data_IF_788948449981
#
_entry.id   IF_788948449981
#
_cell.length_a   1.000
_cell.length_b   1.000
_cell.length_c   1.000
_cell.angle_alpha   90.00
_cell.angle_beta   90.00
_cell.angle_gamma   90.00
#
_symmetry.space_group_name_H-M   'P 1'
#
loop_
_entity.id
_entity.type
_entity.pdbx_description
1 polymer ?
#
# COMPACT_ATOMS: atom_id res chain seq x y z
N UNK A 1 10.19 13.77 26.06
CA UNK A 1 8.42 14.30 26.81
C UNK A 1 7.32 13.74 25.47
N UNK A 2 6.69 12.53 25.55
CA UNK A 2 6.50 12.16 24.01
C UNK A 2 4.79 12.48 24.32
N UNK A 3 4.61 13.47 23.02
CA UNK A 3 3.01 13.53 22.41
C UNK A 3 2.60 12.56 22.14
N UNK A 4 1.80 12.02 22.26
CA UNK A 4 0.89 10.88 22.05
C UNK A 4 -0.34 11.61 21.43
N UNK A 5 -0.21 11.61 19.72
CA UNK A 5 -1.47 11.66 18.97
C UNK A 5 -2.65 10.85 19.41
N UNK A 6 -3.83 10.80 20.17
CA UNK A 6 -4.66 10.09 20.32
C UNK A 6 -5.95 10.15 19.14
N UNK A 7 -6.66 9.51 18.14
CA UNK A 7 -7.30 9.96 17.37
C UNK A 7 -8.65 8.99 18.43
N UNK A 8 -9.36 10.19 19.30
CA UNK A 8 -10.60 10.07 19.91
C UNK A 8 -11.96 9.89 18.91
N UNK A 9 -12.49 8.69 18.91
CA UNK A 9 -13.64 8.30 18.91
C UNK A 9 -15.00 9.52 19.46
N UNK A 10 -15.68 9.91 18.61
CA UNK A 10 -16.98 10.48 19.00
C UNK A 10 -18.07 10.49 18.22
N UNK A 11 -18.94 9.93 18.44
CA UNK A 11 -20.20 9.08 18.09
C UNK A 11 -21.34 10.17 17.46
N UNK A 12 -22.59 9.54 16.26
CA UNK A 12 -23.70 9.88 16.70
C UNK A 12 -24.13 8.46 15.66
N UNK A 13 -24.85 6.92 16.48
CA UNK A 13 -25.75 6.12 16.32
C UNK A 13 -25.37 4.49 15.99
N UNK A 14 -25.88 3.98 17.11
CA UNK A 14 -25.80 2.94 17.11
C UNK A 14 -24.98 2.04 17.98
N UNK A 15 -25.43 1.97 19.39
CA UNK A 15 -24.69 1.26 20.20
C UNK A 15 -24.70 -0.36 20.17
N UNK A 16 -24.08 -1.11 19.28
CA UNK A 16 -23.99 -2.75 19.33
C UNK A 16 -22.90 -3.10 18.31
N UNK A 17 -22.17 -2.75 17.92
CA UNK A 17 -21.24 -2.94 17.25
C UNK A 17 -19.59 -3.75 17.82
N UNK A 18 -19.86 -2.74 18.90
CA UNK A 18 -18.52 -2.39 19.39
C UNK A 18 -17.88 -3.86 20.34
N UNK A 19 -18.75 -5.32 20.43
CA UNK A 19 -18.27 -6.17 21.03
C UNK A 19 -18.24 -7.80 20.40
N UNK A 20 -17.62 -7.36 19.09
CA UNK A 20 -16.86 -8.87 18.14
C UNK A 20 -15.60 -8.15 18.21
N UNK A 21 -14.60 -7.61 18.48
CA UNK A 21 -13.26 -7.55 18.55
C UNK A 21 -12.79 -8.20 19.74
N UNK A 22 -12.33 -9.38 19.54
CA UNK A 22 -11.65 -9.91 20.56
C UNK A 22 -10.34 -9.00 21.01
N UNK A 23 -9.91 -9.01 21.88
CA UNK A 23 -9.00 -7.83 22.80
C UNK A 23 -7.50 -7.87 21.80
N UNK A 24 -7.42 -8.23 20.77
CA UNK A 24 -6.19 -8.57 20.55
C UNK A 24 -6.35 -8.37 18.95
N UNK A 25 -7.14 -7.59 18.43
CA UNK A 25 -7.32 -7.39 16.81
C UNK A 25 -7.08 -5.88 16.54
N UNK A 26 -5.73 -5.79 15.98
CA UNK A 26 -5.76 -4.92 15.25
C UNK A 26 -6.05 -4.52 14.08
N UNK A 27 -7.36 -3.03 14.21
CA UNK A 27 -8.10 -2.17 12.82
C UNK A 27 -6.66 -2.12 11.89
N UNK A 28 -6.96 -2.63 10.98
CA UNK A 28 -5.26 -2.56 10.02
C UNK A 28 -5.74 -1.91 8.52
N UNK A 29 -7.43 -1.22 8.32
CA UNK A 29 -7.86 -0.32 7.46
C UNK A 29 -9.40 -0.23 7.58
N UNK A 30 -10.01 1.52 7.95
CA UNK A 30 -10.99 1.37 7.54
C UNK A 30 -10.88 2.67 6.88
N UNK A 31 -12.47 2.84 6.42
CA UNK A 31 -12.78 4.42 5.48
C UNK A 31 -13.95 4.75 5.74
N UNK A 32 -14.31 5.88 6.13
CA UNK A 32 -15.23 6.40 6.43
C UNK A 32 -15.42 7.87 5.50
N UNK A 33 -16.31 7.46 4.80
CA UNK A 33 -16.44 8.47 3.96
C UNK A 33 -17.87 9.39 4.47
N UNK A 34 -17.42 10.51 4.95
CA UNK A 34 -18.43 11.49 5.30
C UNK A 34 -18.89 11.94 4.29
N UNK A 35 -19.93 12.20 3.43
CA UNK A 35 -20.84 12.91 2.79
C UNK A 35 -22.39 12.80 3.31
N UNK A 36 -23.04 14.24 2.65
CA UNK A 36 -23.85 15.01 3.61
C UNK A 36 -25.54 14.68 3.03
N UNK A 37 -25.57 13.56 3.77
CA UNK A 37 -27.50 13.27 3.62
C UNK A 37 -27.86 12.05 4.28
N UNK A 38 -28.93 11.98 5.36
CA UNK A 38 -29.25 10.66 5.84
C UNK A 38 -30.01 9.38 5.01
N UNK A 39 -29.44 9.70 4.59
CA UNK A 39 -30.09 8.75 3.07
C UNK A 39 -28.97 7.88 1.78
N UNK A 40 -27.95 8.04 2.25
CA UNK A 40 -27.16 7.46 1.31
C UNK A 40 -26.63 5.79 2.31
N UNK A 41 -26.69 4.66 1.87
CA UNK A 41 -26.54 3.28 2.16
C UNK A 41 -24.66 3.45 2.22
N UNK A 42 -24.28 3.88 3.64
CA UNK A 42 -22.92 3.87 3.98
C UNK A 42 -22.20 2.60 3.58
N UNK A 43 -21.24 2.56 2.18
CA UNK A 43 -21.12 1.52 1.69
C UNK A 43 -19.77 0.87 2.23
N UNK A 44 -19.62 0.67 3.45
CA UNK A 44 -18.24 0.32 4.52
C UNK A 44 -17.57 -0.76 3.78
N UNK A 45 -16.53 -0.69 3.21
CA UNK A 45 -15.68 -1.97 3.22
C UNK A 45 -15.09 -1.87 4.46
N UNK A 46 -15.31 -2.42 5.46
CA UNK A 46 -14.36 -2.81 6.62
C UNK A 46 -13.27 -3.99 6.13
N UNK A 47 -12.40 -3.67 5.76
CA UNK A 47 -10.97 -5.15 5.73
C UNK A 47 -10.24 -5.39 6.97
N UNK A 48 -10.64 -6.19 7.78
CA UNK A 48 -9.32 -5.92 8.62
C UNK A 48 -8.27 -7.77 9.00
N UNK A 49 -7.27 -7.63 8.92
CA UNK A 49 -6.53 -8.80 8.91
C UNK A 49 -6.37 -9.15 10.82
N UNK A 50 -6.90 -10.24 11.11
CA UNK A 50 -6.56 -10.87 12.41
C UNK A 50 -5.20 -11.40 12.74
N UNK A 51 -4.70 -11.42 14.13
CA UNK A 51 -3.50 -12.32 14.40
C UNK A 51 -3.39 -13.80 13.81
N UNK A 52 -3.92 -14.14 13.02
CA UNK A 52 -4.03 -15.30 12.64
C UNK A 52 -4.11 -15.12 10.85
N UNK A 53 -3.64 -13.82 10.64
CA UNK A 53 -3.91 -13.43 9.05
C UNK A 53 -4.70 -13.79 8.24
N UNK A 54 -5.96 -13.85 8.57
CA UNK A 54 -7.33 -13.79 7.98
C UNK A 54 -7.95 -12.73 7.56
N UNK A 55 -8.30 -12.31 6.48
CA UNK A 55 -8.86 -11.20 5.78
C UNK A 55 -10.41 -11.51 5.77
N UNK A 56 -10.95 -10.54 6.53
CA UNK A 56 -12.55 -10.69 7.00
C UNK A 56 -13.04 -9.21 6.10
N UNK A 57 -14.16 -9.20 5.35
CA UNK A 57 -15.16 -8.41 5.20
C UNK A 57 -16.44 -8.07 5.83
N UNK A 58 -16.16 -6.71 6.18
CA UNK A 58 -18.13 -6.72 6.66
C UNK A 58 -19.05 -6.51 5.78
N UNK A 59 -20.02 -6.80 5.38
CA UNK A 59 -20.90 -6.50 4.58
C UNK A 59 -21.99 -5.31 5.24
N UNK A 60 -22.99 -4.86 4.02
CA UNK A 60 -24.05 -3.54 4.60
C UNK A 60 -24.73 -3.56 5.52
N UNK A 61 -24.94 -5.03 6.13
CA UNK A 61 -25.79 -5.55 6.97
C UNK A 61 -24.82 -5.23 8.42
N UNK A 62 -23.49 -5.08 8.24
CA UNK A 62 -22.75 -5.47 9.21
C UNK A 62 -22.07 -6.79 10.06
N UNK A 63 -22.34 -7.50 8.72
CA UNK A 63 -22.35 -8.80 9.07
C UNK A 63 -20.47 -9.02 8.69
N UNK A 64 -19.26 -9.94 9.36
CA UNK A 64 -18.47 -10.34 9.06
C UNK A 64 -18.21 -11.57 8.05
N UNK A 65 -17.33 -12.10 6.82
CA UNK A 65 -17.50 -12.71 5.98
C UNK A 65 -15.62 -13.21 5.94
N UNK A 66 -15.64 -14.17 6.14
CA UNK A 66 -14.57 -14.69 5.83
C UNK A 66 -13.91 -14.59 4.40
N UNK A 67 -12.76 -13.59 3.85
CA UNK A 67 -12.10 -13.63 2.48
C UNK A 67 -11.27 -14.43 2.15
N UNK A 68 -10.56 -14.35 2.62
CA UNK A 68 -9.16 -15.52 2.46
C UNK A 68 -8.79 -15.64 3.67
N UNK A 69 -7.44 -16.83 4.28
CA UNK A 69 -6.71 -17.00 4.77
C UNK A 69 -5.33 -16.67 4.40
N UNK A 70 -4.35 -16.40 5.30
CA UNK A 70 -3.11 -16.13 4.87
C UNK A 70 -2.47 -15.13 4.21
N UNK A 71 -3.12 -14.12 4.98
CA UNK A 71 -3.15 -13.36 3.72
C UNK A 71 -2.60 -11.90 4.42
N UNK A 72 -2.03 -11.09 3.94
CA UNK A 72 -1.23 -9.37 4.66
C UNK A 72 -1.33 -8.32 3.44
N UNK A 73 -0.80 -7.48 4.12
CA UNK A 73 -0.85 -5.57 3.51
C UNK A 73 -2.44 -5.28 2.65
N UNK A 74 -3.50 -5.48 3.20
CA UNK A 74 -5.09 -5.15 2.55
C UNK A 74 -4.82 -3.87 2.33
N UNK A 75 -5.16 -3.54 1.25
CA UNK A 75 -5.63 -2.18 1.00
C UNK A 75 -6.78 -1.76 0.08
N UNK A 76 -7.66 -0.58 0.65
CA UNK A 76 -9.05 -0.41 -0.13
C UNK A 76 -8.96 0.41 -1.18
N UNK A 77 -9.30 0.29 -2.06
CA UNK A 77 -9.66 1.15 -3.50
C UNK A 77 -10.07 2.51 -3.35
N UNK A 78 -9.55 3.78 -3.45
CA UNK A 78 -9.78 5.07 -3.32
C UNK A 78 -11.12 4.92 -3.64
N UNK A 79 -12.37 4.49 -4.33
CA UNK A 79 -13.62 4.72 -4.09
C UNK A 79 -14.64 3.47 -3.78
N UNK A 80 -13.54 3.14 -2.45
CA UNK A 80 -14.23 1.76 -1.64
C UNK A 80 -14.95 0.85 -2.46
N UNK A 81 -15.07 0.36 -3.49
CA UNK A 81 -15.29 -0.82 -4.03
C UNK A 81 -14.38 -1.90 -4.05
N UNK A 82 -13.44 -1.87 -3.96
CA UNK A 82 -12.24 -3.27 -3.82
C UNK A 82 -11.57 -3.37 -2.44
N UNK A 83 -10.67 -4.36 -2.58
CA UNK A 83 -9.54 -4.33 -1.37
C UNK A 83 -8.44 -5.43 -2.44
N UNK A 84 -7.14 -4.83 -2.75
CA UNK A 84 -5.78 -5.94 -3.20
C UNK A 84 -5.38 -6.47 -1.77
N UNK A 85 -5.06 -7.36 -1.70
CA UNK A 85 -4.14 -8.02 -0.70
C UNK A 85 -3.38 -9.10 -1.31
N UNK A 86 -2.28 -9.84 -0.63
CA UNK A 86 -1.55 -10.48 -0.71
C UNK A 86 -2.16 -11.56 -0.06
N UNK A 87 -1.79 -12.78 -0.90
CA UNK A 87 -2.10 -14.28 -0.31
C UNK A 87 -0.79 -15.25 -0.73
N UNK A 88 -0.67 -15.53 0.77
CA UNK A 88 -0.23 -17.01 0.96
C UNK A 88 -0.67 -18.33 -0.03
N UNK A 89 0.07 -19.29 -0.48
CA UNK A 89 -0.94 -20.50 -0.91
C UNK A 89 -1.59 -21.61 0.06
N UNK A 90 -2.43 -21.79 0.09
CA UNK A 90 -3.33 -22.93 1.49
C UNK A 90 -2.21 -23.32 1.75
N UNK A 91 -1.49 -23.98 1.27
CA UNK A 91 -0.39 -25.44 1.30
C UNK A 91 1.02 -25.29 0.87
N UNK A 92 1.63 -25.84 1.51
CA UNK A 92 3.13 -26.20 0.93
C UNK A 92 2.92 -27.93 0.79
N UNK A 93 3.32 -28.54 -0.56
CA UNK A 93 4.09 -29.50 -0.87
C UNK A 93 5.32 -29.92 -0.68
N UNK A 94 5.40 -30.90 -0.02
CA UNK A 94 7.12 -31.27 -0.23
C UNK A 94 7.26 -31.29 -1.79
N UNK A 95 8.73 -30.73 -2.46
CA UNK A 95 9.40 -30.52 -4.03
C UNK A 95 7.97 -29.32 -4.71
N UNK A 96 7.12 -28.69 -4.24
CA UNK A 96 6.54 -27.62 -4.59
C UNK A 96 7.86 -26.07 -4.63
N UNK A 97 8.20 -25.74 -5.71
CA UNK A 97 8.56 -24.41 -5.59
C UNK A 97 8.31 -23.35 -4.59
N UNK A 98 8.86 -22.89 -3.87
CA UNK A 98 8.35 -22.59 -2.26
C UNK A 98 7.52 -20.94 -2.94
N UNK A 99 6.39 -21.17 -3.28
CA UNK A 99 5.40 -20.52 -3.91
C UNK A 99 5.16 -19.37 -3.02
N UNK A 100 5.79 -18.35 -2.95
CA UNK A 100 5.70 -17.04 -2.30
C UNK A 100 4.06 -16.66 -3.00
N UNK A 101 4.18 -14.93 -1.91
CA UNK A 101 2.89 -14.51 -2.16
C UNK A 101 2.27 -14.24 -3.58
N UNK A 102 0.87 -14.38 -3.74
CA UNK A 102 0.52 -13.74 -4.85
C UNK A 102 -0.41 -12.70 -4.44
N UNK A 103 -1.15 -11.49 -5.68
CA UNK A 103 -2.10 -10.49 -5.21
C UNK A 103 -3.55 -10.90 -5.95
N UNK A 104 -4.14 -10.82 -4.85
CA UNK A 104 -5.68 -11.15 -4.91
C UNK A 104 -6.18 -9.25 -5.02
N UNK A 105 -7.29 -9.50 -5.68
CA UNK A 105 -8.25 -8.26 -5.98
C UNK A 105 -9.43 -8.68 -5.80
N UNK A 106 -10.28 -8.22 -4.61
CA UNK A 106 -11.74 -8.62 -3.97
C UNK A 106 -12.50 -7.38 -4.57
N UNK A 107 -13.24 -7.94 -5.02
CA UNK A 107 -14.31 -7.12 -5.44
C UNK A 107 -15.58 -6.94 -3.63
N UNK A 108 -16.01 -6.09 -3.26
CA UNK A 108 -16.65 -6.00 -2.42
C UNK A 108 -17.97 -6.49 -2.25
N UNK A 109 -19.23 -5.74 -3.88
CA UNK A 109 -20.32 -5.99 -3.83
C UNK A 109 -20.46 -7.50 -3.87
N UNK A 110 -19.60 -8.17 -4.48
CA UNK A 110 -20.07 -9.47 -5.20
C UNK A 110 -19.23 -10.48 -3.94
N UNK A 111 -18.09 -9.76 -3.17
CA UNK A 111 -17.60 -11.00 -1.94
C UNK A 111 -16.70 -11.60 -2.46
N UNK A 112 -16.31 -11.62 -3.70
CA UNK A 112 -15.38 -12.55 -4.97
C UNK A 112 -13.96 -11.91 -4.98
N UNK A 113 -12.49 -12.63 -5.01
CA UNK A 113 -11.80 -12.10 -5.42
C UNK A 113 -11.10 -13.12 -6.34
N UNK A 114 -10.68 -11.84 -7.11
CA UNK A 114 -9.32 -12.18 -8.37
C UNK A 114 -8.33 -12.41 -8.12
N UNK A 115 -7.38 -13.48 -8.61
CA UNK A 115 -5.94 -13.38 -8.78
C UNK A 115 -5.73 -12.45 -9.66
N UNK A 116 -4.80 -11.64 -9.42
CA UNK A 116 -4.01 -10.98 -10.29
C UNK A 116 -2.56 -11.11 -10.94
N UNK A 117 -2.05 -11.50 -10.00
CA UNK A 117 -0.46 -11.69 -10.26
C UNK A 117 -0.17 -13.22 -9.80
N UNK A 118 1.21 -14.09 -10.33
CA UNK A 118 1.53 -15.42 -9.97
C UNK A 118 3.34 -15.34 -9.96
N UNK A 119 2.98 -16.02 -8.42
CA UNK A 119 4.49 -16.72 -8.25
C UNK A 119 5.41 -15.84 -7.68
N UNK A 120 5.55 -14.54 -7.40
CA UNK A 120 6.90 -13.72 -7.24
C UNK A 120 7.41 -12.95 -5.89
N UNK A 121 6.81 -13.34 -4.93
CA UNK A 121 6.84 -12.42 -3.68
C UNK A 121 6.35 -11.14 -3.90
N UNK A 122 5.09 -11.18 -3.83
CA UNK A 122 4.46 -10.00 -4.47
C UNK A 122 3.73 -9.69 -3.10
N UNK A 123 4.09 -8.44 -2.95
CA UNK A 123 3.67 -8.06 -1.49
C UNK A 123 3.41 -6.35 -1.79
N UNK A 124 2.86 -5.60 -0.61
CA UNK A 124 3.00 -3.94 -0.32
C UNK A 124 1.67 -3.32 -1.87
N UNK A 125 0.61 -4.06 -1.90
CA UNK A 125 -0.23 -3.49 -3.09
C UNK A 125 -0.65 -2.03 -2.35
N UNK A 126 -0.55 -1.05 -3.46
CA UNK A 126 -1.00 0.27 -3.73
C UNK A 126 -1.79 0.71 -4.46
N UNK A 127 -3.17 1.44 -4.30
CA UNK A 127 -3.88 1.63 -5.28
C UNK A 127 -3.48 3.23 -6.13
N UNK A 128 -3.80 3.02 -7.02
CA UNK A 128 -3.64 4.70 -8.03
C UNK A 128 -4.80 5.04 -7.38
N UNK A 129 -4.47 6.81 -7.60
CA UNK A 129 -6.07 7.57 -7.53
C UNK A 129 -7.01 7.46 -7.93
N UNK A 130 -7.36 6.89 -9.33
CA UNK A 130 -8.63 6.68 -9.99
C UNK A 130 -8.96 4.98 -9.92
N UNK A 131 -8.23 4.22 -8.79
CA UNK A 131 -8.61 2.84 -8.86
C UNK A 131 -8.65 1.95 -9.97
N UNK A 132 -7.59 1.99 -10.91
CA UNK A 132 -7.69 1.25 -12.32
C UNK A 132 -6.17 0.30 -12.18
N UNK A 133 -5.31 0.76 -11.41
CA UNK A 133 -4.26 0.11 -11.51
C UNK A 133 -3.62 -0.40 -9.88
N UNK A 134 -2.99 -1.16 -9.69
CA UNK A 134 -2.35 -1.56 -8.17
C UNK A 134 -0.95 -1.67 -8.52
N UNK A 135 -0.17 -0.91 -7.65
CA UNK A 135 1.37 -1.10 -8.48
C UNK A 135 1.72 -1.51 -6.42
N UNK A 136 2.85 -2.37 -6.56
CA UNK A 136 3.40 -3.34 -5.93
C UNK A 136 4.77 -3.70 -5.96
N UNK A 137 5.27 -4.32 -4.82
CA UNK A 137 6.34 -4.48 -4.70
C UNK A 137 6.67 -6.14 -5.37
N UNK A 138 7.64 -7.01 -6.08
CA UNK A 138 7.84 -7.88 -6.11
C UNK A 138 9.42 -8.24 -6.50
N UNK A 139 10.14 -9.26 -6.07
CA UNK A 139 11.63 -9.32 -5.74
C UNK A 139 11.86 -10.99 -6.72
N UNK A 140 11.33 -11.97 -6.65
CA UNK A 140 11.67 -12.85 -7.24
C UNK A 140 11.22 -13.28 -8.95
N UNK A 141 10.63 -12.27 -9.52
CA UNK A 141 10.41 -12.03 -10.63
C UNK A 141 11.49 -11.52 -11.64
N UNK A 142 12.55 -10.48 -11.05
CA UNK A 142 13.92 -10.17 -12.12
C UNK A 142 14.70 -10.66 -11.22
N UNK A 143 14.37 -11.24 -9.79
CA UNK A 143 15.88 -11.78 -8.78
C UNK A 143 16.47 -10.07 -7.99
N UNK A 144 15.76 -9.13 -8.18
CA UNK A 144 15.93 -8.32 -7.48
C UNK A 144 14.53 -7.47 -7.09
N UNK A 145 14.51 -6.82 -5.49
CA UNK A 145 13.06 -6.27 -5.65
C UNK A 145 12.99 -5.32 -6.32
N UNK A 146 11.74 -5.19 -7.18
CA UNK A 146 10.89 -3.56 -8.05
C UNK A 146 9.85 -3.57 -7.78
N UNK A 147 9.40 -2.42 -7.85
CA UNK A 147 7.86 -1.93 -8.07
C UNK A 147 7.39 -1.98 -9.69
N UNK A 148 6.43 -2.69 -9.45
CA UNK A 148 5.56 -3.16 -10.46
C UNK A 148 4.21 -2.45 -10.63
N UNK A 149 3.64 -2.55 -11.59
CA UNK A 149 1.76 -2.28 -11.95
C UNK A 149 1.17 -3.38 -12.17
N UNK A 150 0.60 -3.65 -12.09
CA UNK A 150 -1.10 -4.48 -12.65
C UNK A 150 -2.55 -4.40 -13.03
N UNK A 151 -3.01 -3.98 -13.95
CA UNK A 151 -4.64 -3.75 -13.86
C UNK A 151 -5.23 -4.92 -12.97
N UNK A 152 -6.03 -3.94 -12.42
CA UNK A 152 -6.79 -4.60 -11.44
C UNK A 152 -7.69 -6.35 -12.24
N UNK A 153 -7.39 -6.84 -13.62
CA UNK A 153 -8.36 -8.00 -13.96
C UNK A 153 -6.83 -8.90 -14.04
N UNK A 154 -5.36 -8.29 -13.68
CA UNK A 154 -4.47 -9.16 -13.66
C UNK A 154 -3.48 -9.10 -15.30
N UNK A 155 -3.97 -7.88 -15.79
CA UNK A 155 -3.14 -7.67 -16.93
C UNK A 155 -2.75 -6.32 -17.30
N UNK A 156 -1.88 -6.38 -17.96
CA UNK A 156 -0.81 -5.24 -18.04
C UNK A 156 0.45 -5.02 -17.34
N UNK A 157 0.82 -6.07 -16.74
CA UNK A 157 2.15 -6.01 -15.92
C UNK A 157 3.32 -5.78 -16.37
N UNK A 158 3.64 -4.71 -15.37
CA UNK A 158 4.89 -3.64 -16.18
C UNK A 158 6.01 -3.54 -15.22
N UNK A 159 6.88 -3.83 -15.12
CA UNK A 159 8.20 -3.48 -14.61
C UNK A 159 8.51 -1.67 -14.17
N UNK A 160 8.39 -1.01 -13.28
CA UNK A 160 8.55 0.47 -13.25
C UNK A 160 10.04 0.94 -12.26
N UNK A 161 10.49 -0.15 -11.55
CA UNK A 161 11.85 -0.22 -11.24
C UNK A 161 12.60 -1.01 -11.45
N UNK A 162 14.32 -0.77 -10.89
CA UNK A 162 15.25 -1.47 -11.67
C UNK A 162 15.14 -2.31 -13.30
N UNK A 163 14.52 -1.40 -13.99
CA UNK A 163 14.28 -1.85 -15.64
C UNK A 163 15.72 -1.52 -16.19
N UNK A 164 15.98 -2.73 -16.84
CA UNK A 164 17.41 -2.67 -18.00
C UNK A 164 18.58 -1.63 -17.69
N UNK A 165 18.92 -1.34 -16.36
CA UNK A 165 20.26 -0.39 -15.92
C UNK A 165 20.84 -1.07 -14.73
N UNK A 166 22.12 -0.88 -15.16
CA UNK A 166 22.83 -0.37 -14.03
C UNK A 166 22.73 0.10 -12.86
N UNK A 167 22.58 -0.22 -11.32
CA UNK A 167 22.38 0.91 -10.79
C UNK A 167 23.45 2.27 -10.61
N UNK A 168 24.26 2.19 -11.24
CA UNK A 168 25.54 3.49 -11.78
C UNK A 168 24.95 4.11 -13.06
N UNK A 169 23.45 3.65 -13.53
CA UNK A 169 22.65 4.67 -14.62
C UNK A 169 21.82 5.69 -14.18
N UNK A 170 22.45 6.70 -14.78
CA UNK A 170 21.18 7.90 -14.50
C UNK A 170 19.49 7.36 -14.43
N UNK A 171 20.10 6.80 -15.73
CA UNK A 171 18.22 5.87 -15.42
C UNK A 171 17.70 4.84 -14.69
N UNK A 172 18.76 5.11 -13.65
CA UNK A 172 18.05 3.82 -12.73
C UNK A 172 17.58 4.15 -11.14
N UNK A 173 16.15 3.22 -11.34
CA UNK A 173 15.54 3.90 -10.51
C UNK A 173 15.47 2.83 -9.51
N UNK A 174 15.48 3.32 -8.13
CA UNK A 174 15.75 2.38 -7.17
C UNK A 174 13.98 1.77 -6.74
N UNK A 175 14.04 0.66 -6.16
CA UNK A 175 12.97 -0.24 -5.52
C UNK A 175 12.69 0.82 -4.09
N UNK A 176 11.45 1.20 -3.49
CA UNK A 176 11.05 2.05 -2.23
C UNK A 176 11.92 0.44 -1.43
N UNK A 177 11.68 0.77 -0.33
CA UNK A 177 12.27 -0.27 1.09
C UNK A 177 11.15 -1.12 1.26
N UNK A 178 11.38 -2.24 1.61
CA UNK A 178 10.40 -3.45 1.48
C UNK A 178 9.82 -2.86 2.93
N UNK A 179 8.40 -3.07 3.05
CA UNK A 179 7.67 -2.54 3.96
C UNK A 179 7.85 -1.61 4.27
N UNK A 180 8.17 -0.47 3.30
CA UNK A 180 8.55 0.99 3.61
C UNK A 180 6.77 1.48 2.61
N UNK A 181 6.78 2.54 3.34
CA UNK A 181 5.57 3.29 2.47
C UNK A 181 6.19 4.13 1.63
N UNK A 182 5.04 3.82 0.48
CA UNK A 182 4.49 4.23 -1.35
C UNK A 182 3.21 5.20 -1.25
N UNK A 183 3.22 6.48 -0.81
CA UNK A 183 2.25 7.62 -0.91
C UNK A 183 2.10 8.07 -2.51
N UNK A 184 0.57 8.41 -2.68
CA UNK A 184 0.55 8.90 -3.92
C UNK A 184 0.38 10.76 -3.72
N UNK A 185 0.75 11.32 -4.08
CA UNK A 185 0.13 13.22 -3.84
C UNK A 185 -1.57 12.49 -4.44
N UNK A 186 -2.25 13.63 -3.86
CA UNK A 186 -4.16 13.14 -3.59
C UNK A 186 -4.60 13.59 -5.14
N UNK A 187 -3.48 14.75 -6.01
CA UNK A 187 -4.18 15.28 -7.18
C UNK A 187 -3.37 14.98 -8.52
N UNK A 188 -2.26 14.44 -8.25
CA UNK A 188 -1.14 13.96 -9.45
C UNK A 188 -1.00 12.83 -9.32
N UNK A 189 -0.46 11.81 -10.50
CA UNK A 189 -0.10 11.11 -10.63
C UNK A 189 1.80 10.84 -10.18
N UNK A 190 1.29 11.44 -8.82
CA UNK A 190 3.17 11.48 -8.70
C UNK A 190 3.29 10.23 -6.96
N UNK A 191 4.18 9.29 -6.77
CA UNK A 191 3.99 8.58 -5.70
C UNK A 191 5.75 9.24 -5.12
N UNK A 192 5.37 9.40 -3.47
CA UNK A 192 6.52 9.65 -2.75
C UNK A 192 7.25 7.96 -1.97
N UNK A 193 8.34 7.34 -1.93
CA UNK A 193 8.61 6.48 -0.80
C UNK A 193 10.10 6.91 -0.70
N UNK A 194 10.66 6.17 0.32
CA UNK A 194 11.87 5.80 0.96
C UNK A 194 12.57 5.06 0.48
N UNK A 195 13.90 4.67 0.19
CA UNK A 195 14.73 3.38 -0.48
C UNK A 195 15.26 2.74 0.51
N UNK A 196 16.08 1.41 0.65
CA UNK A 196 16.58 1.04 1.54
C UNK A 196 18.39 1.66 1.95
N UNK A 197 18.48 2.11 2.47
CA UNK A 197 20.67 2.69 2.90
C UNK A 197 20.84 0.61 2.87
N UNK A 198 21.76 0.97 2.27
CA UNK A 198 22.90 -0.24 1.88
C UNK A 198 24.47 -0.06 3.48
N UNK A 199 24.26 0.74 4.24
CA UNK A 199 24.74 1.37 5.38
C UNK A 199 24.27 1.46 6.76
N UNK A 200 24.60 0.63 7.26
CA UNK A 200 23.87 0.45 8.60
C UNK A 200 24.06 1.95 9.48
N UNK A 201 22.45 2.93 9.63
CA UNK A 201 22.85 4.02 10.18
C UNK A 201 22.72 5.42 9.36
N UNK A 202 22.61 4.79 8.64
CA UNK A 202 22.86 6.07 7.36
C UNK A 202 20.97 6.13 6.75
N UNK A 203 20.18 7.42 6.65
CA UNK A 203 19.18 6.93 5.68
C UNK A 203 19.64 6.70 4.49
N UNK A 204 18.17 6.26 4.48
CA UNK A 204 17.70 5.77 2.72
C UNK A 204 18.19 7.08 1.57
N UNK A 205 17.46 7.12 0.56
CA UNK A 205 17.19 8.29 -0.21
C UNK A 205 15.02 8.25 0.14
N UNK A 206 14.92 9.39 -0.09
CA UNK A 206 13.62 9.83 -0.41
C UNK A 206 13.69 10.33 -1.94
N UNK A 207 12.64 9.51 -2.36
CA UNK A 207 12.44 9.86 -4.21
C UNK A 207 11.39 9.94 -4.25
N UNK A 208 11.08 10.33 -5.71
CA UNK A 208 9.45 10.54 -6.43
C UNK A 208 9.71 9.86 -7.86
N UNK A 209 8.33 9.43 -8.09
CA UNK A 209 8.07 8.68 -9.47
C UNK A 209 7.05 9.82 -10.11
N UNK A 210 7.17 10.31 -10.97
CA UNK A 210 5.74 10.84 -11.78
C UNK A 210 5.49 9.70 -12.83
N UNK A 211 4.10 9.56 -13.38
CA UNK A 211 3.55 8.63 -13.97
C UNK A 211 2.55 9.70 -15.31
N UNK A 212 2.84 8.92 -15.91
CA UNK A 212 1.98 8.99 -17.33
C UNK A 212 0.98 8.52 -17.05
N UNK A 213 -0.26 8.82 -18.39
CA UNK A 213 -1.39 8.25 -17.98
C UNK A 213 -2.05 6.67 -18.25
N UNK A 214 -0.96 6.26 -18.14
CA UNK A 214 -0.96 4.58 -18.76
C UNK A 214 -0.63 4.10 -17.41
N UNK A 215 0.15 5.17 -16.52
CA UNK A 215 0.29 4.88 -15.60
C UNK A 215 2.19 4.06 -15.71
N UNK A 216 2.91 4.44 -16.59
CA UNK A 216 4.35 4.39 -16.87
C UNK A 216 4.81 5.41 -16.03
N UNK A 217 6.50 5.15 -15.85
CA UNK A 217 7.16 6.16 -15.85
C UNK A 217 7.37 7.12 -16.46
N UNK A 218 7.19 8.73 -16.21
CA UNK A 218 7.50 9.73 -17.33
C UNK A 218 8.58 10.35 -16.62
N UNK A 219 8.33 10.21 -15.28
CA UNK A 219 9.97 10.73 -14.57
C UNK A 219 10.34 10.40 -13.49
N UNK A 220 11.48 10.26 -12.92
CA UNK A 220 11.37 9.90 -11.08
C UNK A 220 12.98 10.60 -10.65
N UNK A 221 12.93 11.43 -10.04
CA UNK A 221 14.63 11.93 -8.79
C UNK A 221 14.55 11.51 -7.64
N UNK A 222 15.45 11.96 -7.08
CA UNK A 222 15.76 12.13 -5.69
C UNK A 222 15.17 13.04 -4.96
N UNK A 223 14.84 13.53 -3.87
CA UNK A 223 14.40 14.60 -2.55
C UNK A 223 16.07 14.70 -1.98
N UNK A 224 16.73 13.61 -1.92
CA UNK A 224 17.88 13.70 -1.14
C UNK A 224 17.61 12.43 -0.11
N UNK A 225 19.01 12.09 0.75
CA UNK A 225 18.77 11.42 2.00
C UNK A 225 17.91 11.51 3.11
N UNK A 226 17.18 10.72 3.02
CA UNK A 226 16.07 10.95 4.43
C UNK A 226 15.00 9.89 4.82
N UNK A 227 14.35 9.90 5.67
CA UNK A 227 13.08 8.53 5.91
C UNK A 227 12.09 9.52 6.29
N UNK A 228 10.55 8.68 6.47
CA UNK A 228 9.46 9.06 6.86
C UNK A 228 9.00 10.19 6.04
N UNK A 229 9.20 10.06 4.61
CA UNK A 229 8.78 10.84 3.68
C UNK A 229 6.91 10.88 3.56
N UNK A 230 6.34 12.08 3.64
CA UNK A 230 4.97 12.02 3.33
C UNK A 230 4.58 13.49 2.58
N UNK A 231 3.37 13.13 2.17
CA UNK A 231 3.12 14.56 1.43
C UNK A 231 2.14 15.56 2.15
N UNK A 232 2.54 16.72 2.04
CA UNK A 232 1.86 17.77 2.67
C UNK A 232 0.12 18.25 1.66
N UNK A 233 -0.55 18.86 2.50
CA UNK A 233 -1.77 19.61 1.54
C UNK A 233 -1.80 20.55 0.72
N UNK A 234 0.00 21.06 0.90
CA UNK A 234 0.53 22.30 -0.72
C UNK A 234 0.69 21.39 -1.52
N UNK A 235 1.34 20.00 -1.72
CA UNK A 235 1.51 19.03 -2.56
C UNK A 235 3.60 19.36 -2.72
N UNK A 236 3.96 20.03 -1.32
CA UNK A 236 5.51 19.78 -0.73
C UNK A 236 5.42 18.21 -0.38
N UNK A 237 6.80 17.68 0.06
CA UNK A 237 6.84 16.08 0.52
C UNK A 237 8.03 16.86 1.88
N UNK A 238 7.71 16.66 3.01
CA UNK A 238 8.19 16.39 4.26
C UNK A 238 8.81 15.18 4.25
N UNK A 239 10.06 15.27 4.95
CA UNK A 239 10.87 13.80 5.49
C UNK A 239 11.75 14.31 6.63
N UNK A 240 12.01 13.09 7.16
CA UNK A 240 13.37 13.22 8.28
C UNK A 240 14.81 12.94 7.39
N UNK A 241 15.12 13.66 7.77
CA UNK A 241 17.41 13.19 7.96
C UNK A 241 17.81 13.94 8.78
N UNK A 242 18.83 12.87 9.05
CA UNK A 242 19.71 12.67 10.11
C UNK A 242 21.69 13.61 9.43
N UNK A 243 21.53 14.46 9.64
CA UNK A 243 22.63 15.43 10.14
C UNK A 243 23.46 15.38 11.19
N UNK A 244 24.76 14.37 11.16
CA UNK A 244 25.70 14.18 12.10
C UNK A 244 25.16 13.92 13.35
N UNK A 245 24.06 12.77 13.21
CA UNK A 245 23.45 12.23 14.37
C UNK A 245 22.22 13.09 14.88
N UNK A 246 21.66 14.20 14.54
CA UNK A 246 20.47 14.80 14.66
C UNK A 246 19.66 14.82 13.62
N UNK A 247 18.20 14.52 14.17
CA UNK A 247 17.32 14.49 12.88
C UNK A 247 16.37 15.73 12.60
N UNK A 248 16.19 16.17 11.67
CA UNK A 248 15.53 17.41 11.31
C UNK A 248 14.95 16.88 9.70
N UNK A 249 13.67 17.94 10.13
CA UNK A 249 12.64 17.91 9.20
C UNK A 249 13.00 18.74 8.03
N UNK A 250 12.94 18.12 6.71
CA UNK A 250 12.88 18.46 5.43
C UNK A 250 12.01 18.63 5.34
N UNK A 251 11.30 19.95 4.11
CA UNK A 251 10.29 20.54 3.47
C UNK A 251 10.61 20.48 1.58
N UNK A 252 10.42 19.59 1.06
CA UNK A 252 10.98 20.03 -0.36
C UNK A 252 9.63 19.86 -1.58
N UNK A 253 10.40 21.04 -2.52
CA UNK A 253 8.98 20.75 -3.57
C UNK A 253 8.75 20.06 -4.78
N UNK A 254 8.38 19.49 -4.96
CA UNK A 254 7.54 18.51 -6.14
C UNK A 254 7.16 19.41 -7.59
N UNK A 255 8.31 19.32 -7.99
CA UNK A 255 8.09 20.01 -9.71
C UNK A 255 7.18 19.62 -10.39
#
# INVERSE_FOLDING_TARGET
MWMASSLLLAACGGAEAESLADAESQAVASQSLGGPSEESADRRIIVYQTTSLQLMRVDNQGRSHLVAERTGAPVVSPDGNRAAYAKLPDGHRPGDLVRSSDLYVLNANSGKSTRVTQGFDDSEPVWTPDGRVVLFQSTSRTGVPSLWRVKQNGKDLTQLTNVGTSQFSSAYIPNPALGGTVEWDADRRIIVYTTTSLRQGEDGEVRIIAFDRDYDVASAYSLGKGSEASWTERGTVVYSRNEGGRVVTVEARVP
#
